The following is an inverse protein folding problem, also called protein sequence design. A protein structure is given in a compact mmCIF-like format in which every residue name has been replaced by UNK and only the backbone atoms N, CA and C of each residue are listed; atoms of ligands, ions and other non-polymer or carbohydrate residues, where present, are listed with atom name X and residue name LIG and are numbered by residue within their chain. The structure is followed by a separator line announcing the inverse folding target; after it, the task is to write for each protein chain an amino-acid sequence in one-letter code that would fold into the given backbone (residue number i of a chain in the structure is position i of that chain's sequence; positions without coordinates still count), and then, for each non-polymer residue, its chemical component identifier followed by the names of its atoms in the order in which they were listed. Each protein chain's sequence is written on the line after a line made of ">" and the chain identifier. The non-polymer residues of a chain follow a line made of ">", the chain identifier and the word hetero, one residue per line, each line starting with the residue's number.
data_IF_533944425468
#
_entry.id   IF_533944425468
#
_cell.length_a   1.000
_cell.length_b   1.000
_cell.length_c   1.000
_cell.angle_alpha   90.00
_cell.angle_beta   90.00
_cell.angle_gamma   90.00
#
_symmetry.space_group_name_H-M   'P 1'
#
loop_
_entity.id
_entity.type
_entity.pdbx_description
1 polymer ?
#
# COMPACT_ATOMS: atom_id res chain seq x y z
N UNK A 1 3.73 -35.39 -17.24
CA UNK A 1 3.08 -34.80 -16.03
C UNK A 1 4.06 -33.76 -15.32
N UNK A 2 3.48 -33.07 -14.33
CA UNK A 2 4.13 -32.06 -13.42
C UNK A 2 3.14 -31.99 -12.18
N UNK A 3 3.41 -31.17 -11.16
CA UNK A 3 2.46 -30.97 -10.06
C UNK A 3 1.84 -29.59 -10.34
N UNK A 4 0.55 -29.40 -10.09
CA UNK A 4 -0.07 -28.12 -10.48
C UNK A 4 -0.26 -27.10 -9.36
N UNK A 5 0.76 -26.86 -8.52
CA UNK A 5 0.72 -25.84 -7.46
C UNK A 5 1.25 -24.55 -8.00
N UNK A 6 2.01 -24.77 -9.09
CA UNK A 6 2.81 -23.80 -9.79
C UNK A 6 2.07 -22.74 -10.69
N UNK A 7 1.18 -23.18 -11.59
CA UNK A 7 0.47 -22.20 -12.41
C UNK A 7 -0.67 -21.51 -11.63
N UNK A 8 -1.51 -22.40 -11.02
CA UNK A 8 -2.75 -22.12 -10.24
C UNK A 8 -2.59 -21.62 -8.79
N UNK A 9 -1.52 -21.98 -8.06
CA UNK A 9 -1.30 -21.46 -6.70
C UNK A 9 -0.81 -19.91 -6.79
N UNK A 10 -0.17 -19.64 -7.88
CA UNK A 10 0.29 -18.36 -8.32
C UNK A 10 -0.80 -17.29 -8.38
N UNK A 11 -2.09 -17.63 -8.52
CA UNK A 11 -3.10 -16.56 -8.72
C UNK A 11 -2.93 -15.47 -7.60
N UNK A 12 -2.55 -15.92 -6.45
CA UNK A 12 -2.34 -15.06 -5.32
C UNK A 12 -1.36 -13.97 -5.69
N UNK A 13 -0.52 -14.32 -6.62
CA UNK A 13 0.54 -13.48 -7.08
C UNK A 13 -0.10 -12.14 -7.50
N UNK A 14 -1.28 -12.19 -8.11
CA UNK A 14 -2.02 -10.97 -8.36
C UNK A 14 -2.68 -10.44 -7.06
N UNK A 15 -3.00 -11.33 -6.07
CA UNK A 15 -3.65 -10.90 -4.77
C UNK A 15 -2.83 -9.79 -4.04
N UNK A 16 -1.52 -9.96 -4.05
CA UNK A 16 -0.49 -9.02 -3.58
C UNK A 16 -0.17 -7.79 -4.59
N UNK A 17 -0.34 -7.95 -5.94
CA UNK A 17 -0.06 -6.90 -6.96
C UNK A 17 -1.12 -5.82 -6.93
N UNK A 18 -2.40 -6.24 -6.72
CA UNK A 18 -3.57 -5.29 -6.71
C UNK A 18 -3.51 -4.22 -5.51
N UNK A 19 -3.27 -4.68 -4.28
CA UNK A 19 -3.16 -3.78 -3.17
C UNK A 19 -2.09 -2.78 -3.39
N UNK A 20 -1.04 -3.01 -4.14
CA UNK A 20 -0.07 -1.95 -4.17
C UNK A 20 -0.79 -0.66 -4.55
N UNK A 21 -1.62 -0.62 -5.61
CA UNK A 21 -2.28 0.67 -5.92
C UNK A 21 -3.31 1.23 -4.88
N UNK A 22 -4.32 0.45 -4.43
CA UNK A 22 -5.28 0.89 -3.35
C UNK A 22 -4.70 0.79 -1.94
N UNK A 23 -3.82 -0.14 -1.83
CA UNK A 23 -3.25 -0.48 -0.58
C UNK A 23 -2.39 0.58 -0.14
N UNK A 24 -1.73 1.12 -1.09
CA UNK A 24 -0.89 2.25 -0.85
C UNK A 24 -1.70 3.53 -0.69
N UNK A 25 -2.71 3.73 -1.45
CA UNK A 25 -3.50 4.91 -1.27
C UNK A 25 -3.93 5.02 0.17
N UNK A 26 -4.06 3.94 0.91
CA UNK A 26 -4.47 4.09 2.31
C UNK A 26 -3.30 4.61 3.13
N UNK A 27 -2.11 4.05 3.07
CA UNK A 27 -1.02 4.66 3.80
C UNK A 27 -0.57 5.89 3.06
N UNK A 28 -0.58 5.82 1.76
CA UNK A 28 -0.22 6.96 0.93
C UNK A 28 -1.07 8.09 1.34
N UNK A 29 -2.34 7.81 1.49
CA UNK A 29 -3.30 8.79 1.99
C UNK A 29 -3.23 9.01 3.58
N UNK A 30 -2.95 7.92 4.42
CA UNK A 30 -2.86 8.11 5.91
C UNK A 30 -1.57 8.82 6.19
N UNK A 31 -0.51 8.26 5.63
CA UNK A 31 0.77 8.87 5.62
C UNK A 31 0.66 10.22 5.00
N UNK A 32 -0.29 10.40 4.11
CA UNK A 32 -0.35 11.66 3.40
C UNK A 32 -0.47 12.83 4.33
N UNK A 33 -1.42 12.78 5.25
CA UNK A 33 -1.55 13.78 6.31
C UNK A 33 -0.49 13.54 7.38
N UNK A 34 -0.05 12.29 7.52
CA UNK A 34 0.94 12.04 8.54
C UNK A 34 2.18 12.92 8.47
N UNK A 35 2.89 13.11 7.36
CA UNK A 35 4.05 14.03 7.39
C UNK A 35 3.58 15.56 7.39
N UNK A 36 2.56 15.88 6.55
CA UNK A 36 1.98 17.21 6.43
C UNK A 36 1.40 17.63 7.70
N UNK A 37 0.96 16.67 8.47
CA UNK A 37 0.37 16.97 9.73
C UNK A 37 1.40 17.66 10.63
N UNK A 38 2.67 17.27 10.54
CA UNK A 38 3.66 17.94 11.37
C UNK A 38 3.84 19.45 11.05
N UNK A 39 4.00 19.86 9.80
CA UNK A 39 4.21 21.32 9.47
C UNK A 39 2.94 22.12 9.57
N UNK A 40 1.88 21.54 9.01
CA UNK A 40 0.61 22.18 8.96
C UNK A 40 0.14 22.43 10.37
N UNK A 41 0.35 21.44 11.20
CA UNK A 41 0.07 21.53 12.60
C UNK A 41 1.14 22.32 13.35
N UNK A 42 2.48 22.18 12.95
CA UNK A 42 3.72 22.87 13.61
C UNK A 42 4.07 24.42 13.37
N UNK A 43 4.06 24.83 12.14
CA UNK A 43 4.69 26.08 11.86
C UNK A 43 4.02 27.34 12.29
N UNK A 44 2.76 27.40 12.39
CA UNK A 44 2.15 28.58 12.86
C UNK A 44 2.53 28.90 14.34
N UNK A 45 2.88 27.82 15.09
CA UNK A 45 3.27 27.86 16.54
C UNK A 45 4.45 28.88 16.85
N UNK A 46 5.43 28.97 15.96
CA UNK A 46 6.55 29.89 16.10
C UNK A 46 6.21 31.40 15.80
#
# INVERSE_FOLDING_TARGET
>A
MDFNPSEVASQVTNYIQAIAAAGVGVLALAIGLSAAWKYAKRFLKG
#
